data_IF_619570549802
#
_entry.id   IF_619570549802
#
_cell.length_a   1.000
_cell.length_b   1.000
_cell.length_c   1.000
_cell.angle_alpha   90.00
_cell.angle_beta   90.00
_cell.angle_gamma   90.00
#
_symmetry.space_group_name_H-M   'P 1'
#
loop_
_entity.id
_entity.type
_entity.pdbx_description
1 polymer ?
#
# COMPACT_ATOMS: atom_id res chain seq x y z
N UNK A 1 -42.04 -7.16 -3.64
CA UNK A 1 -40.33 -6.88 -2.91
C UNK A 1 -39.24 -6.54 -4.12
N UNK A 2 -38.52 -5.58 -4.55
CA UNK A 2 -37.56 -5.90 -5.59
C UNK A 2 -36.35 -6.81 -4.32
N UNK A 3 -35.72 -7.88 -4.98
CA UNK A 3 -34.35 -8.40 -4.62
C UNK A 3 -33.46 -7.03 -5.02
N UNK A 4 -33.04 -6.77 -3.50
CA UNK A 4 -31.73 -5.81 -3.82
C UNK A 4 -30.34 -6.94 -3.79
N UNK A 5 -30.08 -6.71 -5.47
CA UNK A 5 -29.19 -7.55 -5.73
C UNK A 5 -27.44 -6.43 -4.79
N UNK A 6 -27.10 -7.56 -3.91
CA UNK A 6 -25.90 -6.96 -2.85
C UNK A 6 -24.83 -7.05 -3.88
N UNK A 7 -24.69 -5.77 -4.96
CA UNK A 7 -23.22 -6.20 -6.05
C UNK A 7 -21.87 -5.82 -4.83
N UNK A 8 -21.09 -6.83 -5.26
CA UNK A 8 -19.61 -6.87 -4.50
C UNK A 8 -19.07 -5.82 -5.07
N UNK A 9 -18.62 -4.76 -4.36
CA UNK A 9 -17.54 -3.72 -4.70
C UNK A 9 -16.82 -4.31 -5.24
N UNK A 10 -15.69 -3.54 -6.19
CA UNK A 10 -14.54 -3.99 -6.63
C UNK A 10 -13.47 -4.36 -5.86
N UNK A 11 -12.98 -3.50 -4.92
CA UNK A 11 -12.49 -3.94 -3.48
C UNK A 11 -12.86 -5.17 -2.94
N UNK A 12 -13.76 -5.07 -2.52
CA UNK A 12 -14.59 -6.83 -2.04
C UNK A 12 -13.80 -7.78 -2.87
N UNK A 13 -14.46 -7.92 -4.08
CA UNK A 13 -13.68 -8.64 -5.11
C UNK A 13 -12.04 -9.08 -4.75
N UNK A 14 -11.80 -8.01 -4.79
CA UNK A 14 -9.83 -8.15 -4.62
C UNK A 14 -10.04 -9.01 -3.56
N UNK A 15 -10.41 -8.48 -2.52
CA UNK A 15 -10.50 -8.84 -1.11
C UNK A 15 -10.63 -10.31 -0.93
N UNK A 16 -11.53 -10.23 -1.29
CA UNK A 16 -11.62 -12.32 -1.87
C UNK A 16 -10.80 -13.33 -2.26
N UNK A 17 -10.41 -12.54 -3.68
CA UNK A 17 -9.44 -12.96 -4.15
C UNK A 17 -7.82 -13.44 -4.07
N UNK A 18 -7.62 -12.12 -3.20
CA UNK A 18 -6.69 -11.97 -1.96
C UNK A 18 -6.74 -13.38 -0.45
N UNK A 19 -7.36 -13.56 -0.09
CA UNK A 19 -7.98 -14.54 0.83
C UNK A 19 -7.87 -15.53 0.02
N UNK A 20 -7.80 -16.08 -0.93
CA UNK A 20 -7.52 -17.46 -1.38
C UNK A 20 -6.39 -17.31 -1.76
N UNK A 21 -5.30 -16.75 -1.93
CA UNK A 21 -3.76 -16.95 -2.06
C UNK A 21 -3.17 -17.85 -0.84
N UNK A 22 -2.12 -18.38 -1.42
CA UNK A 22 -0.99 -18.84 -0.64
C UNK A 22 0.16 -17.18 -0.01
N UNK A 23 0.42 -17.67 1.60
CA UNK A 23 0.65 -16.26 2.09
C UNK A 23 2.19 -15.93 1.05
N UNK A 24 3.22 -16.83 0.79
CA UNK A 24 3.89 -16.23 -0.09
C UNK A 24 3.36 -15.57 -1.95
N UNK A 25 2.69 -15.72 -2.47
CA UNK A 25 1.74 -15.07 -3.56
C UNK A 25 1.81 -13.65 -3.03
N UNK A 26 0.69 -13.48 -1.67
CA UNK A 26 0.69 -12.37 -1.17
C UNK A 26 1.62 -11.32 -0.91
N UNK A 27 2.70 -11.93 -0.31
CA UNK A 27 3.98 -11.57 -0.04
C UNK A 27 4.58 -10.89 -1.07
N UNK A 28 4.70 -11.37 -2.62
CA UNK A 28 5.47 -11.41 -3.78
C UNK A 28 4.41 -10.04 -4.11
N UNK A 29 2.81 -10.17 -4.32
CA UNK A 29 2.10 -9.00 -4.45
C UNK A 29 2.22 -7.92 -3.69
N UNK A 30 2.08 -7.95 -2.83
CA UNK A 30 2.55 -6.58 -1.64
C UNK A 30 3.84 -6.08 -2.25
N UNK A 31 4.64 -7.15 -1.80
CA UNK A 31 6.24 -6.08 -2.74
C UNK A 31 6.30 -5.48 -3.80
N UNK A 32 5.33 -6.08 -5.03
CA UNK A 32 5.13 -6.04 -6.23
C UNK A 32 4.44 -4.49 -6.07
N UNK A 33 3.30 -4.07 -5.58
CA UNK A 33 2.93 -3.53 -5.86
C UNK A 33 3.33 -2.27 -5.02
N UNK A 34 3.97 -2.31 -3.36
CA UNK A 34 4.94 -1.18 -2.88
C UNK A 34 6.21 -0.48 -3.64
N UNK A 35 6.44 -1.18 -4.40
CA UNK A 35 7.87 -1.05 -5.20
C UNK A 35 7.04 0.00 -6.72
N UNK A 36 6.40 -0.31 -6.94
CA UNK A 36 5.39 0.73 -7.97
C UNK A 36 5.02 1.69 -7.27
N UNK A 37 4.54 1.59 -6.25
CA UNK A 37 3.55 2.53 -5.11
C UNK A 37 5.22 3.82 -5.29
N UNK A 38 6.28 3.17 -4.76
CA UNK A 38 7.37 4.08 -4.35
C UNK A 38 7.82 5.13 -5.64
N UNK A 39 7.98 4.26 -6.59
CA UNK A 39 7.84 5.01 -7.80
C UNK A 39 6.97 6.21 -8.67
N UNK A 40 5.92 5.52 -8.16
CA UNK A 40 4.79 6.70 -8.58
C UNK A 40 4.99 7.76 -7.83
N UNK A 41 5.15 7.40 -6.52
CA UNK A 41 5.89 8.70 -5.25
C UNK A 41 6.95 9.37 -6.08
N UNK A 42 7.70 8.92 -6.33
CA UNK A 42 8.79 9.05 -7.20
C UNK A 42 8.74 10.02 -8.14
N UNK A 43 7.67 9.84 -9.52
CA UNK A 43 7.34 10.38 -10.51
C UNK A 43 6.84 11.92 -10.09
N UNK A 44 5.82 11.66 -9.18
CA UNK A 44 4.86 12.67 -8.78
C UNK A 44 6.21 13.79 -8.20
N UNK A 45 6.37 13.70 -7.26
CA UNK A 45 7.46 14.41 -6.38
C UNK A 45 8.62 15.16 -7.40
N UNK A 46 8.77 14.30 -8.27
CA UNK A 46 9.52 15.79 -10.02
C UNK A 46 8.23 16.08 -10.50
N UNK A 47 7.43 15.77 -10.66
CA UNK A 47 6.88 16.71 -11.58
C UNK A 47 6.15 17.77 -10.93
N UNK A 48 6.08 17.23 -9.60
CA UNK A 48 5.76 18.73 -8.48
C UNK A 48 6.70 19.38 -7.91
N UNK A 49 7.85 19.57 -8.48
CA UNK A 49 9.58 19.93 -7.91
C UNK A 49 9.72 19.91 -6.57
N UNK A 50 9.32 18.89 -5.76
CA UNK A 50 8.90 18.49 -4.55
C UNK A 50 9.45 17.58 -3.86
N UNK A 51 9.77 17.28 -2.46
CA UNK A 51 10.50 16.34 -2.06
C UNK A 51 9.60 14.74 -1.98
N UNK A 52 10.20 13.47 -2.00
CA UNK A 52 9.24 12.63 -2.17
C UNK A 52 8.53 12.20 -0.52
N UNK A 53 9.16 13.22 0.48
CA UNK A 53 8.53 13.21 1.99
C UNK A 53 7.40 13.72 2.39
N UNK A 54 7.42 15.19 1.12
CA UNK A 54 6.37 16.07 0.70
C UNK A 54 5.08 15.24 0.39
N UNK A 55 5.41 14.03 -0.85
CA UNK A 55 4.03 13.33 -1.40
C UNK A 55 3.65 12.73 -0.94
N UNK A 56 4.85 11.76 0.35
CA UNK A 56 4.29 10.93 1.49
C UNK A 56 3.41 11.78 2.59
N UNK A 57 3.52 12.67 2.83
CA UNK A 57 2.41 13.95 3.95
C UNK A 57 1.35 13.87 3.27
N UNK A 58 1.15 14.60 2.18
CA UNK A 58 0.23 15.05 1.14
C UNK A 58 -1.04 13.87 0.98
N UNK A 59 -0.02 12.69 0.71
CA UNK A 59 -0.88 11.07 0.25
C UNK A 59 -1.18 10.42 1.90
N UNK A 60 -1.04 11.10 3.13
CA UNK A 60 -1.25 10.10 3.76
C UNK A 60 0.03 9.35 4.34
N UNK A 61 0.87 9.22 3.92
CA UNK A 61 1.39 7.20 3.78
C UNK A 61 2.41 7.48 5.20
N UNK A 62 2.45 6.90 5.91
CA UNK A 62 3.11 6.54 7.03
C UNK A 62 4.10 5.70 7.15
N UNK A 63 5.17 6.46 6.74
CA UNK A 63 6.69 5.80 6.61
C UNK A 63 6.78 5.13 8.15
N UNK A 64 6.52 4.11 7.96
CA UNK A 64 6.81 3.02 9.11
C UNK A 64 8.29 2.74 8.71
N UNK A 65 9.02 3.54 9.09
CA UNK A 65 10.73 3.47 8.72
C UNK A 65 11.02 3.74 10.55
N UNK A 66 10.33 3.62 11.35
CA UNK A 66 10.60 3.63 13.12
C UNK A 66 12.41 2.65 12.72
N UNK A 67 13.43 3.07 13.56
CA UNK A 67 14.00 1.74 12.80
C UNK A 67 13.81 1.14 14.17
N UNK A 68 14.35 -0.09 14.05
CA UNK A 68 14.20 -0.39 15.34
C UNK A 68 15.29 -0.06 16.08
N UNK A 69 15.09 0.56 17.11
CA UNK A 69 15.50 0.45 18.26
C UNK A 69 16.31 -0.94 18.78
N UNK A 70 17.24 -1.08 18.01
CA UNK A 70 18.13 -2.17 18.58
C UNK A 70 19.09 -1.32 19.32
N UNK A 71 19.02 -0.98 20.65
CA UNK A 71 19.73 0.22 21.34
C UNK A 71 18.91 0.22 22.87
N UNK A 72 18.87 -0.84 23.31
CA UNK A 72 19.42 -0.44 25.37
C UNK A 72 19.36 -1.97 25.78
N UNK A 73 19.40 -2.48 26.65
CA UNK A 73 21.19 -2.28 27.43
C UNK A 73 21.93 -3.37 28.08
N UNK A 74 23.13 -3.49 28.09
CA UNK A 74 23.85 -4.55 28.86
C UNK A 74 25.37 -4.72 28.37
#
# INVERSE_FOLDING_TARGET
MPIEEDVATPYQLLCWELSALPLAELLHRYNASRDLAQELIGLIAQHQDCTIAHVHRMLGVRTEAAPRGDDDPG
#
